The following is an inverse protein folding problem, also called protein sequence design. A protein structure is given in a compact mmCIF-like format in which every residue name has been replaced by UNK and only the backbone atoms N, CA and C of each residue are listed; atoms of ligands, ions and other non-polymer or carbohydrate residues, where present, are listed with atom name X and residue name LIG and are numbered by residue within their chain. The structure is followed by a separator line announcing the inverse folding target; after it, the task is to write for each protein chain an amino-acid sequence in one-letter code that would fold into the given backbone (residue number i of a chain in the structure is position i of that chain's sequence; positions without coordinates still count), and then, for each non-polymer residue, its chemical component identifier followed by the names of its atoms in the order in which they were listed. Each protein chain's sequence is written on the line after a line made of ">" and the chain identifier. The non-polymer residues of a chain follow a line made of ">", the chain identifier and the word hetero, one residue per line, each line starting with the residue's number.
data_IF_188195149022
#
_entry.id   IF_188195149022
#
_cell.length_a   1.000
_cell.length_b   1.000
_cell.length_c   1.000
_cell.angle_alpha   90.00
_cell.angle_beta   90.00
_cell.angle_gamma   90.00
#
_symmetry.space_group_name_H-M   'P 1'
#
loop_
_entity.id
_entity.type
_entity.pdbx_description
1 polymer ?
#
# COMPACT_ATOMS: atom_id res chain seq x y z
N UNK A 1 9.29 -0.01 2.44
CA UNK A 1 10.92 0.71 3.00
C UNK A 1 11.52 -0.27 3.20
N UNK A 2 11.57 -1.27 3.53
CA UNK A 2 13.40 -1.81 3.12
C UNK A 2 13.85 -2.75 2.08
N UNK A 3 13.03 -2.75 1.10
CA UNK A 3 13.28 -3.09 0.03
C UNK A 3 13.85 -2.57 -1.00
N UNK A 4 13.39 -0.86 -0.76
CA UNK A 4 13.71 0.71 -0.89
C UNK A 4 14.54 0.95 -1.10
N UNK A 5 15.38 0.97 0.70
CA UNK A 5 16.43 1.08 1.02
C UNK A 5 17.48 0.94 0.37
N UNK A 6 18.39 2.25 0.13
CA UNK A 6 19.43 1.85 -0.67
C UNK A 6 20.72 0.79 0.38
N UNK A 7 20.59 0.93 1.92
CA UNK A 7 21.23 0.07 2.60
C UNK A 7 20.29 -1.11 3.15
N UNK A 8 19.32 -1.53 2.24
CA UNK A 8 18.38 -2.55 2.57
C UNK A 8 19.01 -3.86 1.96
N UNK A 9 18.15 -4.93 2.27
CA UNK A 9 18.29 -6.37 1.47
C UNK A 9 18.67 -6.50 0.24
N UNK A 10 17.93 -5.45 -0.45
CA UNK A 10 18.39 -5.40 -2.36
C UNK A 10 18.65 -4.73 -2.47
N UNK A 11 19.79 -3.80 -1.88
CA UNK A 11 20.36 -2.28 -2.21
C UNK A 11 19.77 -1.36 -2.69
N UNK A 12 17.96 -1.34 -2.68
CA UNK A 12 17.64 -0.47 -3.44
C UNK A 12 16.58 -0.92 -4.26
N UNK A 13 16.87 -2.12 -5.00
CA UNK A 13 16.43 -2.77 -6.11
C UNK A 13 15.16 -3.30 -5.46
N UNK A 14 13.76 -3.34 -6.35
CA UNK A 14 12.62 -4.02 -6.27
C UNK A 14 12.90 -5.15 -7.01
N UNK A 15 12.46 -5.84 -6.20
CA UNK A 15 12.15 -7.60 -6.76
C UNK A 15 11.39 -8.58 -5.73
N UNK A 16 10.70 -9.27 -7.14
CA UNK A 16 9.42 -10.13 -6.54
C UNK A 16 9.88 -11.28 -5.01
N UNK A 17 9.56 -11.34 -4.24
CA UNK A 17 9.53 -12.39 -3.39
C UNK A 17 9.87 -13.59 -3.87
N UNK A 18 8.89 -14.31 -5.05
CA UNK A 18 8.43 -15.20 -5.28
C UNK A 18 9.87 -16.08 -6.56
N UNK A 19 10.37 -15.11 -7.06
CA UNK A 19 11.46 -15.09 -7.78
C UNK A 19 12.66 -14.44 -8.63
N UNK A 20 12.19 -13.48 -7.58
CA UNK A 20 13.17 -12.19 -7.76
C UNK A 20 13.69 -11.58 -8.67
N UNK A 21 12.35 -11.26 -10.14
CA UNK A 21 12.40 -10.63 -10.99
C UNK A 21 11.88 -9.19 -10.59
N UNK A 22 12.17 -8.15 -11.62
CA UNK A 22 11.71 -7.07 -11.79
C UNK A 22 10.10 -7.00 -11.57
N UNK A 23 9.30 -5.95 -10.76
CA UNK A 23 8.21 -6.15 -11.18
C UNK A 23 7.84 -5.19 -12.30
N UNK A 24 6.74 -5.45 -13.48
CA UNK A 24 6.42 -3.92 -14.01
C UNK A 24 5.03 -3.69 -13.52
N UNK A 25 4.73 -3.90 -12.53
CA UNK A 25 2.77 -3.57 -12.08
C UNK A 25 2.75 -3.94 -10.50
N UNK A 26 2.61 -2.79 -10.10
CA UNK A 26 2.50 -3.37 -8.44
C UNK A 26 1.33 -2.71 -7.95
N UNK A 27 0.10 -3.10 -7.06
CA UNK A 27 -0.87 -2.43 -6.27
C UNK A 27 -0.60 -1.97 -4.83
N UNK A 28 -0.66 -1.04 -4.32
CA UNK A 28 -0.86 -0.67 -3.17
C UNK A 28 -2.29 -0.89 -2.81
N UNK A 29 -2.26 -1.21 -1.65
CA UNK A 29 -3.91 -1.41 -1.07
C UNK A 29 -3.71 -0.45 0.07
N UNK A 30 -4.77 -0.52 0.40
CA UNK A 30 -4.82 0.68 1.20
C UNK A 30 -5.92 0.28 2.21
N UNK A 31 -5.61 0.78 3.69
CA UNK A 31 -6.37 0.80 4.88
C UNK A 31 -6.26 -0.93 5.21
N UNK A 32 -5.14 -1.31 4.89
CA UNK A 32 -4.70 -2.78 5.45
C UNK A 32 -4.45 -2.80 7.17
N UNK A 33 -6.03 -3.48 7.81
CA UNK A 33 -5.77 -3.01 9.51
C UNK A 33 -6.15 -1.71 10.22
N UNK A 34 -7.22 -0.97 9.25
CA UNK A 34 -7.62 -0.17 9.79
C UNK A 34 -8.40 0.34 8.92
N UNK A 35 -9.58 0.99 9.73
CA UNK A 35 -10.83 1.60 9.16
C UNK A 35 -11.29 0.03 8.85
N UNK A 36 -11.15 -0.74 9.63
CA UNK A 36 -11.95 -2.06 9.34
C UNK A 36 -12.28 -2.99 11.13
N UNK A 37 -13.90 -2.89 10.83
CA UNK A 37 -14.22 -3.60 11.95
C UNK A 37 -14.63 -5.08 12.20
N UNK A 38 -14.49 -5.67 11.05
CA UNK A 38 -14.83 -7.09 10.77
C UNK A 38 -13.87 -8.25 11.26
N UNK A 39 -12.42 -7.82 11.04
CA UNK A 39 -11.55 -8.99 11.24
C UNK A 39 -10.23 -8.10 12.15
N UNK A 40 -10.03 -6.92 12.52
CA UNK A 40 -9.18 -6.59 13.52
C UNK A 40 -9.40 -5.84 14.29
N UNK A 41 -11.06 -5.44 14.12
CA UNK A 41 -11.28 -4.64 15.31
C UNK A 41 -10.73 -3.11 15.30
N UNK A 42 -10.28 -2.51 14.31
CA UNK A 42 -9.64 -0.91 14.23
C UNK A 42 -10.56 -0.23 13.62
N UNK A 43 -11.53 0.54 14.15
CA UNK A 43 -12.50 1.86 13.71
C UNK A 43 -11.61 2.90 12.94
N UNK A 44 -10.25 2.82 13.61
CA UNK A 44 -9.54 4.22 13.55
C UNK A 44 -8.51 4.15 11.75
N UNK A 45 -8.14 5.46 11.53
CA UNK A 45 -7.44 5.61 10.88
C UNK A 45 -5.99 5.64 11.20
N UNK A 46 -4.79 4.89 10.67
CA UNK A 46 -3.44 5.29 10.64
C UNK A 46 -2.98 6.51 10.02
N UNK A 47 -3.74 7.46 9.47
CA UNK A 47 -3.07 8.55 9.49
C UNK A 47 -2.07 8.73 8.17
N UNK A 48 -1.15 7.43 8.46
CA UNK A 48 0.12 8.12 7.38
C UNK A 48 0.58 6.77 6.37
N UNK A 49 -0.91 6.08 6.23
CA UNK A 49 -0.67 5.06 4.92
C UNK A 49 -0.90 5.46 3.52
N UNK A 50 -1.73 6.65 3.64
CA UNK A 50 -2.39 7.28 2.19
C UNK A 50 -0.39 7.92 1.81
N UNK A 51 -0.26 8.20 2.76
CA UNK A 51 1.18 9.30 2.01
C UNK A 51 2.13 8.25 2.11
N UNK A 52 2.77 7.42 2.67
CA UNK A 52 4.11 6.67 2.62
C UNK A 52 3.53 5.99 0.95
N UNK A 53 2.48 5.55 0.74
CA UNK A 53 1.85 4.55 -0.45
C UNK A 53 1.85 5.70 -1.95
N UNK A 54 1.67 6.74 -1.27
CA UNK A 54 2.03 7.64 -2.93
C UNK A 54 3.69 7.84 -2.98
N UNK A 55 4.44 8.27 -1.38
CA UNK A 55 5.62 7.99 -1.65
C UNK A 55 6.57 7.21 -1.92
N UNK A 56 6.12 5.61 -1.54
CA UNK A 56 6.75 4.81 -2.39
C UNK A 56 6.54 4.14 -3.30
N UNK A 57 5.34 4.49 -3.96
CA UNK A 57 4.90 4.36 -5.58
C UNK A 57 5.66 5.29 -6.60
N UNK A 58 6.14 6.52 -5.86
CA UNK A 58 6.83 7.12 -6.93
C UNK A 58 8.40 7.04 -6.90
N UNK A 59 8.94 6.55 -5.74
CA UNK A 59 10.13 6.15 -5.61
C UNK A 59 10.16 4.64 -6.59
N UNK A 60 9.16 3.72 -6.28
CA UNK A 60 9.66 2.41 -6.92
C UNK A 60 9.52 3.01 -8.43
N UNK A 61 8.94 3.85 -8.86
CA UNK A 61 9.10 4.53 -10.40
C UNK A 61 10.17 4.90 -10.87
N UNK A 62 11.02 5.80 -9.88
CA UNK A 62 11.90 6.14 -10.39
C UNK A 62 13.10 5.24 -10.32
N UNK A 63 12.87 4.30 -9.55
CA UNK A 63 13.94 3.33 -9.44
C UNK A 63 13.88 2.39 -10.93
N UNK A 64 12.58 2.27 -11.06
CA UNK A 64 12.38 0.81 -12.18
C UNK A 64 12.10 1.84 -12.79
N UNK A 65 11.52 2.47 -13.54
CA UNK A 65 11.87 3.32 -14.81
C UNK A 65 10.35 3.40 -15.86
N UNK A 66 11.21 3.30 -16.81
CA UNK A 66 10.18 3.50 -17.84
C UNK A 66 9.73 1.87 -18.18
N UNK A 67 8.00 1.73 -18.42
CA UNK A 67 6.96 0.75 -18.31
C UNK A 67 6.38 0.25 -16.66
N UNK A 68 6.72 0.86 -16.31
CA UNK A 68 6.46 0.75 -14.39
C UNK A 68 4.98 1.14 -14.72
N UNK A 69 3.89 0.26 -14.36
CA UNK A 69 2.40 0.46 -13.72
C UNK A 69 2.59 1.00 -12.20
N UNK A 70 2.27 1.65 -11.53
CA UNK A 70 2.33 1.93 -10.09
C UNK A 70 0.42 2.15 -9.68
N UNK A 71 -0.15 1.24 -9.32
CA UNK A 71 -1.66 1.13 -9.20
C UNK A 71 -2.02 1.56 -7.40
N UNK A 72 -2.42 2.57 -7.28
CA UNK A 72 -3.11 2.70 -5.22
C UNK A 72 -4.57 2.88 -5.75
N UNK A 73 -4.86 1.17 -4.52
CA UNK A 73 -6.21 1.43 -4.74
C UNK A 73 -6.82 2.03 -3.23
N UNK A 74 -7.93 2.72 -3.00
CA UNK A 74 -8.39 3.39 -2.09
C UNK A 74 -9.53 3.62 -1.96
N UNK A 75 -9.78 3.85 -0.76
CA UNK A 75 -11.44 4.62 -0.13
C UNK A 75 -11.46 5.75 0.01
N UNK A 76 -10.70 6.78 0.93
CA UNK A 76 -10.73 7.86 0.56
C UNK A 76 -9.02 8.48 0.93
N UNK A 77 -8.50 9.48 -0.23
CA UNK A 77 -6.83 10.29 0.40
C UNK A 77 -7.07 10.73 0.96
N UNK A 78 -6.24 10.56 1.97
CA UNK A 78 -6.13 11.52 3.12
C UNK A 78 -4.59 11.96 3.40
N UNK A 79 -4.33 13.29 2.35
CA UNK A 79 -3.48 14.03 2.44
C UNK A 79 -3.36 15.02 3.47
N UNK A 80 -3.94 15.67 4.12
CA UNK A 80 -4.62 16.42 5.22
C UNK A 80 -3.06 17.17 5.48
N UNK A 81 -1.45 17.07 5.19
CA UNK A 81 -0.94 17.85 5.50
C UNK A 81 -0.26 18.88 4.66
N UNK A 82 0.43 19.91 4.81
CA UNK A 82 1.20 20.81 4.25
C UNK A 82 1.75 20.44 3.00
N UNK A 83 1.42 20.56 1.88
CA UNK A 83 1.87 20.09 0.91
C UNK A 83 1.75 18.44 0.21
N UNK A 84 0.91 17.93 1.05
CA UNK A 84 0.45 16.52 0.79
C UNK A 84 -0.62 16.54 -0.24
N UNK A 85 -1.40 16.96 -0.62
CA UNK A 85 -2.42 16.86 -1.58
C UNK A 85 -1.62 17.56 -2.55
N UNK A 86 -0.26 18.57 -2.62
CA UNK A 86 0.27 18.78 -4.12
C UNK A 86 1.18 17.63 -4.53
N UNK A 87 1.70 16.94 -3.42
CA UNK A 87 2.42 15.61 -4.10
C UNK A 87 1.62 14.30 -4.52
N UNK A 88 0.47 14.60 -3.89
CA UNK A 88 -0.62 13.50 -4.51
C UNK A 88 -0.95 13.75 -5.80
N UNK A 89 -1.11 15.02 -6.25
CA UNK A 89 -1.61 15.41 -7.51
C UNK A 89 -0.07 15.39 -8.53
N UNK A 90 0.84 15.79 -7.62
CA UNK A 90 2.15 15.45 -8.33
C UNK A 90 2.17 14.23 -9.19
N UNK A 91 1.88 12.99 -8.04
CA UNK A 91 1.76 11.62 -8.18
C UNK A 91 1.00 10.87 -9.19
N UNK A 92 0.01 12.03 -9.69
CA UNK A 92 -1.19 11.24 -10.78
C UNK A 92 -0.48 11.79 -11.61
N UNK A 93 0.13 13.20 -11.95
CA UNK A 93 0.64 13.66 -13.19
C UNK A 93 2.04 13.00 -13.99
N UNK A 94 2.36 12.30 -12.68
CA UNK A 94 3.55 11.51 -13.15
C UNK A 94 2.99 10.27 -13.40
N UNK A 95 1.77 9.75 -13.48
CA UNK A 95 1.07 8.50 -13.50
C UNK A 95 1.37 7.44 -12.92
N UNK A 96 0.89 8.01 -11.85
CA UNK A 96 0.29 6.65 -10.84
C UNK A 96 -0.92 7.04 -10.84
N UNK A 97 -1.57 5.53 -11.17
CA UNK A 97 -2.94 5.18 -10.41
C UNK A 97 -3.74 5.61 -9.65
N UNK A 98 -4.11 5.72 -9.53
CA UNK A 98 -5.37 5.60 -8.43
C UNK A 98 -6.77 5.40 -8.57
N UNK A 99 -7.12 4.53 -7.89
CA UNK A 99 -8.16 3.95 -8.15
C UNK A 99 -9.21 3.60 -7.13
N UNK A 100 -10.05 4.35 -6.92
CA UNK A 100 -11.22 4.44 -5.23
C UNK A 100 -12.29 2.85 -5.31
N UNK A 101 -11.36 1.70 -4.60
CA UNK A 101 -12.06 0.58 -4.20
C UNK A 101 -11.43 -0.17 -3.02
N UNK A 102 -12.29 -0.77 -2.11
CA UNK A 102 -11.59 -1.25 -1.09
C UNK A 102 -11.20 -2.90 -1.88
N UNK A 103 -10.25 -3.16 -2.48
CA UNK A 103 -10.00 -4.53 -3.19
C UNK A 103 -9.84 -6.04 -1.90
N UNK A 104 -11.30 -6.53 -1.97
CA UNK A 104 -11.81 -7.74 -0.84
C UNK A 104 -10.56 -8.86 -0.86
N UNK A 105 -10.37 -9.38 -2.34
CA UNK A 105 -9.65 -10.49 -2.07
C UNK A 105 -8.69 -10.26 -3.36
N UNK A 106 -7.52 -10.93 -3.03
CA UNK A 106 -6.35 -11.31 -3.97
C UNK A 106 -6.24 -12.70 -4.59
N UNK A 107 -5.95 -13.09 -5.30
CA UNK A 107 -5.94 -14.71 -5.70
C UNK A 107 -4.86 -14.89 -6.62
N UNK A 108 -4.04 -15.64 -6.08
CA UNK A 108 -3.17 -16.04 -6.75
C UNK A 108 -3.45 -16.82 -8.38
N UNK A 109 -3.04 -16.29 -9.73
CA UNK A 109 -3.05 -17.01 -11.01
C UNK A 109 -2.51 -17.88 -11.69
N UNK A 110 -1.56 -18.07 -11.18
CA UNK A 110 -0.29 -19.41 -11.61
C UNK A 110 0.90 -19.65 -10.87
N UNK A 111 1.64 -20.56 -11.16
CA UNK A 111 2.72 -21.04 -10.58
C UNK A 111 3.90 -19.79 -10.16
N UNK A 112 3.48 -18.36 -11.45
CA UNK A 112 4.45 -17.95 -11.19
C UNK A 112 4.42 -16.86 -10.54
N UNK A 113 3.39 -16.97 -9.44
CA UNK A 113 3.17 -15.92 -9.01
C UNK A 113 2.26 -14.77 -8.85
N UNK A 114 1.53 -14.31 -10.11
CA UNK A 114 1.13 -13.47 -10.56
C UNK A 114 -0.13 -13.52 -9.73
N UNK A 115 -0.25 -12.29 -9.32
CA UNK A 115 -1.81 -11.65 -8.42
C UNK A 115 -3.27 -10.70 -9.56
N UNK A 116 -4.09 -12.05 -9.81
CA UNK A 116 -5.29 -11.08 -9.79
C UNK A 116 -5.99 -10.42 -9.18
N UNK A 117 -6.16 -9.34 -9.01
CA UNK A 117 -7.37 -8.70 -8.18
C UNK A 117 -8.57 -8.15 -8.89
N UNK A 118 -9.73 -8.11 -8.02
CA UNK A 118 -10.66 -7.46 -8.42
C UNK A 118 -11.24 -6.64 -7.74
N UNK A 119 -11.95 -5.55 -8.49
CA UNK A 119 -12.15 -3.99 -7.97
C UNK A 119 -13.59 -3.53 -8.98
N UNK A 120 -14.24 -2.56 -8.29
CA UNK A 120 -15.47 -2.27 -8.99
C UNK A 120 -14.83 -0.78 -9.09
N UNK A 121 -14.66 -0.08 -10.14
CA UNK A 121 -14.31 1.59 -10.68
C UNK A 121 -15.73 1.96 -10.14
N UNK A 122 -15.73 3.63 -10.17
CA UNK A 122 -16.32 4.63 -9.69
C UNK A 122 -18.00 4.63 -10.48
N UNK A 123 -17.39 4.43 -12.09
CA UNK A 123 -18.79 3.75 -12.89
C UNK A 123 -19.52 2.98 -12.48
N UNK A 124 -19.24 2.19 -11.39
CA UNK A 124 -20.29 0.91 -10.99
C UNK A 124 -19.84 -0.78 -11.92
N UNK A 125 -18.51 -0.56 -12.74
CA UNK A 125 -17.94 -1.29 -13.47
C UNK A 125 -17.13 -2.80 -12.75
N UNK A 126 -17.29 -3.60 -12.47
CA UNK A 126 -16.49 -5.50 -12.00
C UNK A 126 -15.19 -4.97 -13.25
N UNK A 127 -13.84 -4.79 -12.51
CA UNK A 127 -12.88 -5.27 -13.42
C UNK A 127 -11.79 -6.25 -12.72
N UNK A 128 -10.97 -6.96 -13.07
CA UNK A 128 -10.03 -8.06 -13.14
C UNK A 128 -8.65 -7.13 -13.43
N UNK A 129 -7.82 -7.25 -12.82
CA UNK A 129 -6.74 -6.88 -13.70
C UNK A 129 -5.66 -8.07 -12.73
N UNK A 130 -4.26 -7.95 -13.28
CA UNK A 130 -2.99 -8.72 -12.87
C UNK A 130 -2.08 -7.96 -12.63
N UNK A 131 -1.67 -8.22 -11.28
CA UNK A 131 -0.43 -7.23 -11.00
C UNK A 131 0.50 -8.37 -10.58
N UNK A 132 1.63 -8.30 -10.70
CA UNK A 132 3.09 -8.78 -10.66
C UNK A 132 3.32 -8.91 -8.87
N UNK A 133 2.98 -8.07 -8.33
CA UNK A 133 3.46 -7.50 -6.85
C UNK A 133 2.18 -6.80 -6.45
N UNK A 134 1.49 -7.11 -4.87
CA UNK A 134 1.06 -5.85 -4.22
C UNK A 134 1.68 -5.82 -2.32
N UNK A 135 1.48 -4.40 -2.50
CA UNK A 135 1.97 -3.87 -1.24
C UNK A 135 0.78 -3.50 -0.50
N UNK A 136 0.68 -4.30 1.01
CA UNK A 136 -0.17 -3.97 2.09
C UNK A 136 0.09 -2.66 2.58
N UNK A 137 -0.31 -1.70 2.34
CA UNK A 137 -0.07 -0.73 3.20
C UNK A 137 -1.09 -0.60 4.32
N UNK A 138 -0.46 -1.33 5.84
CA UNK A 138 -0.60 -1.68 6.92
C UNK A 138 -0.71 -0.44 7.98
N UNK A 139 -1.67 -0.53 8.57
CA UNK A 139 -1.70 -0.03 9.96
C UNK A 139 -1.30 0.30 10.80
N UNK A 140 -1.08 0.73 11.98
CA UNK A 140 -0.08 1.00 12.99
C UNK A 140 -1.17 0.83 14.07
N UNK A 141 -0.70 -0.39 15.03
CA UNK A 141 -0.97 -0.55 15.97
C UNK A 141 -0.04 -0.06 17.36
N UNK A 142 -0.88 -0.17 18.79
CA UNK A 142 0.19 -0.06 20.04
C UNK A 142 1.31 -1.43 19.88
N UNK A 143 2.53 -1.25 20.12
CA UNK A 143 3.73 -2.48 20.32
C UNK A 143 3.22 -3.03 21.60
N UNK A 144 2.89 -4.59 21.70
CA UNK A 144 2.69 -5.30 22.69
C UNK A 144 3.39 -4.59 24.72
N UNK A 145 4.52 -4.54 24.12
CA UNK A 145 5.57 -3.80 25.14
C UNK A 145 4.59 -2.57 26.29
N UNK A 146 4.01 -1.71 24.98
CA UNK A 146 2.89 -0.71 25.53
C UNK A 146 1.82 -1.00 26.67
N UNK A 147 1.67 -1.87 26.39
CA UNK A 147 0.46 -2.82 27.18
C UNK A 147 1.04 -2.66 28.50
N UNK A 148 2.03 -3.30 28.59
CA UNK A 148 3.22 -3.83 29.97
C UNK A 148 2.98 -2.46 30.47
N UNK A 149 3.85 -1.74 29.88
CA UNK A 149 4.48 -0.36 30.36
C UNK A 149 2.89 0.49 31.01
N UNK A 150 2.11 0.54 29.93
CA UNK A 150 0.77 1.27 30.87
C UNK A 150 -0.02 0.34 32.17
N UNK A 151 0.15 -0.93 31.92
CA UNK A 151 -0.47 -1.62 33.34
C UNK A 151 0.91 -1.11 34.21
N UNK A 152 2.06 -0.96 33.90
CA UNK A 152 3.37 -0.67 35.23
C UNK A 152 2.69 0.38 35.93
N UNK A 153 2.45 1.66 35.01
CA UNK A 153 2.33 3.01 35.32
C UNK A 153 0.82 2.77 35.46
N UNK A 154 -0.39 2.19 35.81
CA UNK A 154 -1.51 2.16 35.86
C UNK A 154 -2.55 3.22 35.20
N UNK A 155 -2.04 3.06 33.84
CA UNK A 155 -2.55 4.48 33.01
C UNK A 155 -3.53 3.12 32.40
N UNK A 156 -4.73 3.98 31.71
CA UNK A 156 -5.60 3.06 30.87
C UNK A 156 -5.30 3.40 29.30
N UNK A 157 -5.41 2.50 28.34
CA UNK A 157 -4.87 2.92 26.99
C UNK A 157 -6.60 2.73 26.24
#
# INVERSE_FOLDING_TARGET
>A
ERLLSAGGPSGGHITRPSDHGEPTKIAWLQCVGSRDLNKCDNPYCSSVCCMYAIKEAMIAKEHIGKGFEPVIFFMDMRTFGKDFEKYYERAKAEGVRFIRSKVHTITETDEAGKLSLKYVTDAGELKEEIFDMAVLSVGMEPADSVAELAKTFGIEL
#
